data_IF_335101268790
#
_entry.id   IF_335101268790
#
_cell.length_a   1.000
_cell.length_b   1.000
_cell.length_c   1.000
_cell.angle_alpha   90.00
_cell.angle_beta   90.00
_cell.angle_gamma   90.00
#
_symmetry.space_group_name_H-M   'P 1'
#
loop_
_entity.id
_entity.type
_entity.pdbx_description
1 polymer ?
#
# COMPACT_ATOMS: atom_id res chain seq x y z
N UNK A 1 33.88 -71.17 1.72
CA UNK A 1 32.32 -70.79 2.04
C UNK A 1 32.48 -70.83 3.36
N UNK A 2 32.30 -68.89 3.98
CA UNK A 2 31.94 -68.85 4.98
C UNK A 2 31.38 -67.25 4.65
N UNK A 3 30.34 -66.81 4.99
CA UNK A 3 29.12 -65.92 4.68
C UNK A 3 29.26 -65.02 5.09
N UNK A 4 29.76 -63.45 4.97
CA UNK A 4 29.43 -62.49 5.40
C UNK A 4 27.61 -62.16 5.57
N UNK A 5 27.34 -61.98 6.72
CA UNK A 5 25.96 -61.79 6.95
C UNK A 5 26.08 -60.24 7.71
N UNK A 6 25.50 -59.13 6.29
CA UNK A 6 25.16 -58.08 6.85
C UNK A 6 23.95 -57.42 7.35
N UNK A 7 23.76 -56.64 8.82
CA UNK A 7 23.04 -57.11 9.84
C UNK A 7 22.52 -55.47 9.15
N UNK A 8 21.36 -55.19 8.68
CA UNK A 8 20.52 -53.96 8.42
C UNK A 8 19.83 -53.19 9.03
N UNK A 9 20.16 -52.21 10.03
CA UNK A 9 19.44 -51.60 10.94
C UNK A 9 18.53 -50.69 10.60
N UNK A 10 17.21 -50.72 10.88
CA UNK A 10 16.00 -50.16 10.49
C UNK A 10 16.01 -49.30 11.21
N UNK A 11 16.11 -48.03 11.20
CA UNK A 11 15.87 -46.52 11.93
C UNK A 11 13.83 -46.35 11.41
N UNK A 12 13.08 -46.69 12.65
CA UNK A 12 12.18 -46.36 13.02
C UNK A 12 11.98 -44.39 12.91
N UNK A 13 11.57 -43.45 12.30
CA UNK A 13 12.00 -42.19 12.56
C UNK A 13 10.35 -42.16 12.89
N UNK A 14 9.47 -42.09 14.23
CA UNK A 14 8.74 -41.49 14.77
C UNK A 14 8.56 -39.84 14.96
N UNK A 15 7.46 -39.79 13.92
CA UNK A 15 7.54 -38.35 13.53
C UNK A 15 6.29 -37.72 14.68
N UNK A 16 6.62 -36.61 15.45
CA UNK A 16 5.67 -36.05 16.04
C UNK A 16 4.53 -35.49 15.34
N UNK A 17 3.39 -36.38 15.57
CA UNK A 17 2.21 -35.20 15.74
C UNK A 17 2.11 -33.89 15.96
N UNK A 18 2.83 -32.90 16.03
CA UNK A 18 2.50 -31.38 16.67
C UNK A 18 0.71 -31.60 16.41
N UNK A 19 0.16 -31.54 17.19
CA UNK A 19 -1.01 -30.77 17.54
C UNK A 19 -1.22 -29.75 17.41
N UNK A 20 -1.51 -29.25 16.30
CA UNK A 20 -1.91 -27.50 15.93
C UNK A 20 -3.07 -27.15 17.18
N UNK A 21 -2.64 -25.96 17.62
CA UNK A 21 -3.70 -25.52 18.82
C UNK A 21 -4.96 -24.61 17.39
N UNK A 22 -4.88 -24.24 16.53
CA UNK A 22 -5.80 -23.81 15.43
C UNK A 22 -5.24 -24.45 14.00
N UNK A 23 -6.83 -24.87 13.54
CA UNK A 23 -6.16 -25.45 11.98
C UNK A 23 -6.39 -23.76 10.96
N UNK A 24 -5.65 -23.68 10.31
CA UNK A 24 -6.00 -22.96 9.23
C UNK A 24 -6.68 -22.84 8.35
N UNK A 25 -7.45 -22.55 8.16
CA UNK A 25 -8.55 -21.85 7.35
C UNK A 25 -8.51 -20.53 6.56
N UNK A 26 -8.48 -20.77 4.86
CA UNK A 26 -8.96 -19.33 4.40
C UNK A 26 -10.18 -18.63 3.28
N UNK A 27 -10.26 -17.81 3.58
CA UNK A 27 -12.20 -17.64 3.13
C UNK A 27 -12.14 -16.32 3.61
N UNK A 28 -13.95 -16.70 3.53
CA UNK A 28 -14.53 -15.67 4.62
C UNK A 28 -15.90 -16.20 5.02
N UNK A 29 -16.08 -15.13 6.28
CA UNK A 29 -17.46 -15.57 7.04
C UNK A 29 -18.22 -14.60 6.95
N UNK A 30 -19.73 -15.39 7.01
CA UNK A 30 -20.48 -13.89 6.41
C UNK A 30 -21.38 -14.39 7.86
N UNK A 31 -21.64 -13.86 8.47
CA UNK A 31 -22.86 -13.85 9.41
C UNK A 31 -24.22 -13.63 9.44
N UNK A 32 -24.68 -14.52 9.82
CA UNK A 32 -26.14 -14.37 9.86
C UNK A 32 -27.17 -13.65 10.91
N UNK A 33 -26.58 -13.35 12.00
CA UNK A 33 -26.78 -12.84 13.03
C UNK A 33 -25.74 -12.24 13.81
N UNK A 34 -26.43 -11.37 14.68
CA UNK A 34 -25.45 -10.76 15.76
C UNK A 34 -24.65 -11.76 16.67
N UNK A 35 -23.28 -11.92 16.98
CA UNK A 35 -22.89 -12.83 17.91
C UNK A 35 -21.64 -11.85 18.45
N UNK A 36 -21.42 -12.28 19.91
CA UNK A 36 -19.98 -12.15 20.67
C UNK A 36 -19.06 -12.55 19.40
N UNK A 37 -17.47 -11.93 19.69
CA UNK A 37 -16.60 -12.18 19.14
C UNK A 37 -15.70 -12.01 20.10
N UNK A 38 -15.17 -12.99 20.70
CA UNK A 38 -13.98 -13.12 21.90
C UNK A 38 -12.83 -12.75 21.24
N UNK A 39 -11.65 -12.11 22.50
CA UNK A 39 -10.50 -12.38 21.96
C UNK A 39 -10.03 -13.39 22.75
N UNK A 40 -10.31 -14.32 23.53
CA UNK A 40 -9.95 -15.79 24.15
C UNK A 40 -11.48 -16.43 24.40
N UNK A 41 -11.54 -17.75 23.85
CA UNK A 41 -12.78 -18.37 23.94
C UNK A 41 -12.93 -18.98 25.36
N UNK A 42 -11.46 -19.68 26.02
CA UNK A 42 -10.89 -20.44 27.10
C UNK A 42 -11.91 -19.60 28.08
N UNK A 43 -11.39 -18.21 28.21
CA UNK A 43 -11.97 -17.27 29.13
C UNK A 43 -12.89 -16.62 29.33
N UNK A 44 -13.84 -16.57 28.16
CA UNK A 44 -14.87 -15.43 27.23
C UNK A 44 -14.56 -14.56 27.32
N UNK A 45 -13.68 -13.71 27.37
CA UNK A 45 -12.98 -12.41 27.37
C UNK A 45 -13.39 -11.73 25.63
N UNK A 46 -13.98 -10.81 25.83
CA UNK A 46 -14.35 -9.77 25.38
C UNK A 46 -14.24 -8.21 25.02
N UNK A 47 -13.19 -7.87 25.22
CA UNK A 47 -12.65 -6.32 25.29
C UNK A 47 -13.21 -5.86 24.51
N UNK A 48 -14.40 -4.58 24.87
CA UNK A 48 -15.08 -3.69 23.93
C UNK A 48 -16.24 -4.03 23.28
N UNK A 49 -16.98 -5.24 24.10
CA UNK A 49 -18.28 -6.27 23.63
C UNK A 49 -18.54 -6.12 22.71
N UNK A 50 -17.32 -6.45 21.74
CA UNK A 50 -16.90 -6.52 20.05
C UNK A 50 -18.33 -7.43 19.73
N UNK A 51 -19.17 -7.28 18.62
CA UNK A 51 -19.66 -8.42 18.26
C UNK A 51 -19.96 -8.27 16.49
N UNK A 52 -19.69 -9.69 15.97
CA UNK A 52 -20.33 -9.38 14.53
C UNK A 52 -21.54 -9.45 14.03
N UNK A 53 -22.35 -8.85 13.00
CA UNK A 53 -23.34 -7.76 12.82
C UNK A 53 -23.80 -8.59 11.15
N UNK A 54 -25.03 -8.86 11.62
CA UNK A 54 -25.60 -10.12 10.35
C UNK A 54 -26.01 -9.22 9.46
N UNK A 55 -25.59 -10.23 8.05
CA UNK A 55 -24.83 -10.34 6.97
C UNK A 55 -23.84 -9.59 6.32
N UNK A 56 -22.93 -9.19 7.65
CA UNK A 56 -21.10 -8.73 7.03
C UNK A 56 -20.44 -9.77 6.80
N UNK A 57 -19.28 -9.69 6.09
CA UNK A 57 -18.36 -10.64 5.93
C UNK A 57 -17.09 -10.26 6.88
N UNK A 58 -16.53 -11.07 7.17
CA UNK A 58 -15.15 -11.13 7.99
C UNK A 58 -14.48 -12.44 7.17
N UNK A 59 -12.65 -11.71 7.08
CA UNK A 59 -11.58 -12.72 7.17
C UNK A 59 -11.68 -13.86 7.52
N UNK A 60 -11.70 -14.98 6.90
CA UNK A 60 -11.82 -16.41 7.66
C UNK A 60 -10.19 -16.37 8.00
N UNK A 61 -9.14 -16.97 9.37
CA UNK A 61 -7.89 -16.97 9.37
C UNK A 61 -7.95 -18.66 10.17
N UNK A 62 -8.78 -19.28 10.48
CA UNK A 62 -8.45 -20.43 11.22
C UNK A 62 -9.86 -21.22 11.86
N UNK A 63 -9.94 -22.15 11.90
CA UNK A 63 -10.69 -23.30 13.16
C UNK A 63 -10.13 -23.54 14.20
N UNK A 64 -10.70 -23.02 15.42
CA UNK A 64 -9.90 -23.62 16.41
C UNK A 64 -9.50 -25.05 16.86
N UNK A 65 -9.84 -25.93 16.09
CA UNK A 65 -9.23 -27.29 15.69
C UNK A 65 -10.15 -28.14 14.42
N UNK A 66 -9.66 -29.18 13.85
CA UNK A 66 -10.03 -29.78 12.90
C UNK A 66 -11.96 -30.21 12.54
N UNK A 67 -12.55 -30.04 13.03
CA UNK A 67 -13.94 -29.57 13.51
C UNK A 67 -14.24 -28.52 14.41
N UNK A 68 -14.39 -27.26 13.96
CA UNK A 68 -14.14 -26.14 14.32
C UNK A 68 -15.59 -25.88 15.45
N UNK A 69 -15.41 -25.06 17.13
CA UNK A 69 -16.44 -24.58 17.32
C UNK A 69 -16.39 -23.38 17.49
N UNK A 70 -14.80 -22.67 16.90
CA UNK A 70 -15.10 -21.16 17.00
C UNK A 70 -14.15 -21.03 15.37
N UNK A 71 -14.53 -20.07 14.66
CA UNK A 71 -13.72 -19.56 13.56
C UNK A 71 -13.06 -17.99 14.12
N UNK A 72 -11.62 -17.91 13.82
CA UNK A 72 -10.47 -16.51 14.20
C UNK A 72 -11.08 -15.92 12.95
N UNK A 73 -11.61 -14.95 13.02
CA UNK A 73 -12.24 -13.72 12.31
C UNK A 73 -11.40 -12.29 12.44
N UNK A 74 -11.17 -11.29 11.30
CA UNK A 74 -10.78 -9.93 11.31
C UNK A 74 -12.22 -9.27 11.77
N UNK A 75 -12.00 -8.12 12.87
CA UNK A 75 -13.43 -7.62 12.98
C UNK A 75 -12.13 -5.68 13.31
N UNK A 76 -13.14 -5.09 12.29
CA UNK A 76 -12.37 -3.90 12.36
C UNK A 76 -12.80 -2.89 13.70
N UNK A 77 -11.69 -2.25 14.19
CA UNK A 77 -11.97 -1.72 15.55
C UNK A 77 -12.34 -2.24 16.55
N UNK A 78 -11.71 -3.31 16.34
CA UNK A 78 -11.54 -4.18 17.89
C UNK A 78 -10.38 -4.61 18.14
N UNK A 79 -10.53 -4.48 19.51
CA UNK A 79 -8.56 -4.57 19.94
C UNK A 79 -8.46 -6.15 20.88
N UNK A 80 -7.75 -7.05 20.81
CA UNK A 80 -7.52 -6.89 19.50
C UNK A 80 -8.36 -7.18 18.38
N UNK A 81 -7.26 -7.43 16.87
CA UNK A 81 -8.47 -7.15 15.90
C UNK A 81 -9.06 -8.62 15.45
N UNK A 82 -8.34 -9.54 15.54
CA UNK A 82 -8.48 -10.81 15.39
C UNK A 82 -9.66 -11.23 16.54
N UNK A 83 -10.77 -11.60 16.30
CA UNK A 83 -11.62 -12.47 17.12
C UNK A 83 -12.25 -13.58 17.16
N UNK A 84 -12.76 -14.26 18.08
CA UNK A 84 -12.99 -15.52 17.99
C UNK A 84 -14.65 -15.52 17.52
N UNK A 85 -15.14 -16.34 16.52
CA UNK A 85 -16.74 -16.22 16.48
C UNK A 85 -17.25 -17.69 16.24
N UNK A 86 -18.18 -17.74 17.09
CA UNK A 86 -18.72 -19.47 17.15
C UNK A 86 -19.17 -19.95 15.78
N UNK A 87 -19.21 -20.89 15.34
CA UNK A 87 -19.44 -21.57 13.86
C UNK A 87 -20.81 -21.52 13.56
N UNK A 88 -21.80 -21.25 14.27
CA UNK A 88 -23.66 -21.45 14.55
C UNK A 88 -23.91 -19.80 13.91
N UNK A 89 -22.90 -18.89 14.38
CA UNK A 89 -23.24 -17.41 13.96
C UNK A 89 -23.21 -17.34 12.37
N UNK A 90 -22.59 -18.02 11.64
CA UNK A 90 -22.68 -17.82 10.33
C UNK A 90 -22.62 -18.89 8.83
N UNK A 91 -21.90 -18.47 7.71
CA UNK A 91 -21.46 -19.63 7.12
C UNK A 91 -19.93 -19.21 6.78
N UNK A 92 -19.21 -20.56 6.15
CA UNK A 92 -17.48 -20.21 5.43
C UNK A 92 -18.11 -20.56 4.37
N UNK A 93 -16.98 -19.69 3.39
CA UNK A 93 -16.61 -20.17 1.88
C UNK A 93 -15.71 -20.75 2.18
N UNK A 94 -14.93 -21.45 2.13
CA UNK A 94 -13.01 -21.92 1.41
C UNK A 94 -12.82 -21.56 0.04
N UNK A 95 -11.89 -21.05 0.00
CA UNK A 95 -11.05 -20.93 -1.30
C UNK A 95 -10.49 -22.22 -1.46
N UNK A 96 -11.47 -22.97 -2.45
CA UNK A 96 -10.72 -24.52 -2.73
C UNK A 96 -9.74 -24.10 -4.13
N UNK A 97 -8.25 -24.60 -4.11
CA UNK A 97 -7.01 -24.31 -5.13
C UNK A 97 -7.39 -26.11 -5.97
N UNK A 98 -8.26 -25.82 -6.75
CA UNK A 98 -8.00 -26.71 -8.37
C UNK A 98 -8.51 -26.25 -9.75
N UNK A 99 -7.41 -25.75 -10.43
CA UNK A 99 -7.61 -25.55 -11.72
C UNK A 99 -7.61 -27.45 -12.79
N UNK A 100 -8.32 -27.34 -13.51
CA UNK A 100 -8.24 -28.37 -14.75
C UNK A 100 -8.95 -27.88 -16.32
N UNK A 101 -8.43 -27.55 -17.20
CA UNK A 101 -9.14 -26.81 -18.05
C UNK A 101 -10.15 -27.61 -19.07
N UNK A 102 -11.39 -27.16 -19.32
CA UNK A 102 -12.29 -27.62 -20.39
C UNK A 102 -13.48 -26.37 -21.18
N UNK A 103 -12.91 -26.27 -22.45
CA UNK A 103 -14.24 -26.02 -23.11
C UNK A 103 -14.23 -24.38 -23.19
N UNK A 104 -14.69 -23.59 -24.48
CA UNK A 104 -15.07 -21.65 -24.14
C UNK A 104 -16.44 -22.24 -24.03
N UNK A 105 -16.58 -21.61 -22.78
CA UNK A 105 -17.63 -20.43 -22.56
C UNK A 105 -18.05 -18.99 -23.69
N UNK A 106 -19.26 -18.94 -24.07
CA UNK A 106 -18.91 -17.81 -25.05
C UNK A 106 -18.63 -16.35 -23.99
N UNK A 107 -18.48 -15.03 -24.20
CA UNK A 107 -17.90 -14.09 -23.14
C UNK A 107 -19.27 -13.53 -22.23
N UNK A 108 -19.50 -13.96 -21.17
CA UNK A 108 -19.63 -13.90 -19.83
C UNK A 108 -18.84 -12.79 -19.93
N UNK A 109 -19.11 -11.37 -19.71
CA UNK A 109 -19.30 -9.73 -19.43
C UNK A 109 -18.42 -10.47 -18.09
N UNK A 110 -17.13 -9.89 -17.36
CA UNK A 110 -17.02 -10.48 -16.05
C UNK A 110 -17.96 -9.03 -15.34
N UNK A 111 -18.33 -9.57 -13.87
CA UNK A 111 -18.90 -8.37 -13.24
C UNK A 111 -17.56 -7.12 -12.99
N UNK A 112 -17.65 -6.62 -13.27
CA UNK A 112 -17.10 -5.16 -13.12
C UNK A 112 -15.77 -5.32 -12.15
N UNK A 113 -14.59 -5.58 -12.41
CA UNK A 113 -13.48 -5.09 -11.56
C UNK A 113 -13.35 -3.82 -11.69
N UNK A 114 -14.41 -2.80 -12.67
CA UNK A 114 -14.54 -1.21 -12.50
C UNK A 114 -15.21 -1.28 -10.92
N UNK A 115 -15.86 -1.95 -10.58
CA UNK A 115 -16.43 -1.26 -9.22
C UNK A 115 -15.20 -1.77 -7.55
N UNK A 116 -14.71 -2.73 -7.83
CA UNK A 116 -13.87 -2.88 -6.81
C UNK A 116 -12.93 -1.66 -6.43
N UNK A 117 -12.92 -1.08 -7.30
CA UNK A 117 -12.09 0.53 -6.67
C UNK A 117 -12.94 1.32 -6.42
N UNK A 118 -14.02 1.39 -7.25
CA UNK A 118 -14.98 2.70 -7.29
C UNK A 118 -14.98 3.18 -5.29
N UNK A 119 -15.17 2.80 -4.57
CA UNK A 119 -15.18 3.53 -2.86
C UNK A 119 -13.15 3.22 -2.64
N UNK A 120 -12.68 2.68 -3.27
CA UNK A 120 -11.67 2.71 -2.58
C UNK A 120 -10.72 4.31 -2.70
N UNK A 121 -9.51 4.17 -1.42
CA UNK A 121 -9.39 5.11 -0.80
C UNK A 121 -7.87 5.17 -0.75
N UNK A 122 -6.86 6.39 -1.11
CA UNK A 122 -5.55 5.75 -1.53
C UNK A 122 -4.80 7.50 -0.59
N UNK A 123 -3.83 7.39 -0.57
CA UNK A 123 -2.73 8.62 0.16
C UNK A 123 -1.86 8.51 -1.13
N UNK A 124 -1.80 9.67 -2.28
CA UNK A 124 -1.12 10.32 -3.04
C UNK A 124 0.38 10.86 -2.79
N UNK A 125 1.44 9.92 -2.74
CA UNK A 125 2.53 10.81 -1.84
C UNK A 125 3.38 11.40 -2.77
N UNK A 126 3.95 12.34 -2.89
CA UNK A 126 4.93 13.07 -3.79
C UNK A 126 5.94 13.89 -2.96
N UNK A 127 7.26 13.74 -3.22
CA UNK A 127 8.36 13.94 -2.77
C UNK A 127 9.15 15.61 -3.74
N UNK A 128 8.94 16.50 -2.79
CA UNK A 128 10.46 17.42 -3.37
C UNK A 128 11.17 16.80 -3.10
N UNK A 129 12.14 16.69 -4.43
CA UNK A 129 13.31 15.66 -4.51
C UNK A 129 14.40 16.44 -3.90
N UNK A 130 14.88 17.51 -3.85
CA UNK A 130 15.88 18.18 -3.82
C UNK A 130 15.97 18.59 -2.21
N UNK A 131 14.97 18.50 -1.07
CA UNK A 131 14.82 18.47 0.04
C UNK A 131 15.16 16.86 0.73
N UNK A 132 14.57 15.80 -0.16
CA UNK A 132 15.07 14.65 0.18
C UNK A 132 16.68 14.30 0.13
N UNK A 133 17.06 14.67 -1.17
CA UNK A 133 18.19 14.41 -1.53
C UNK A 133 19.40 15.19 -0.51
N UNK A 134 19.00 16.32 0.43
CA UNK A 134 19.64 17.22 1.10
C UNK A 134 19.32 16.06 2.82
N UNK A 135 18.47 15.39 2.44
CA UNK A 135 18.33 14.51 3.82
C UNK A 135 18.95 13.09 3.59
N UNK A 136 18.65 12.69 2.72
CA UNK A 136 19.42 11.35 2.27
C UNK A 136 20.80 11.48 1.13
N UNK A 137 21.76 12.17 1.17
CA UNK A 137 23.27 12.96 0.38
C UNK A 137 23.62 11.36 -0.65
N UNK A 138 23.39 9.86 -0.12
CA UNK A 138 24.30 9.03 -0.23
C UNK A 138 23.35 8.25 -1.28
N UNK A 139 22.26 8.28 -1.51
CA UNK A 139 21.06 7.68 -2.29
C UNK A 139 21.60 7.89 -3.56
N UNK A 140 21.33 7.09 -4.26
CA UNK A 140 22.21 6.86 -6.34
C UNK A 140 21.53 8.19 -7.00
N UNK A 141 20.02 8.37 -6.69
CA UNK A 141 19.18 9.08 -6.97
C UNK A 141 19.61 10.38 -6.99
N UNK A 142 20.18 10.95 -6.17
CA UNK A 142 20.86 12.49 -5.56
C UNK A 142 22.37 12.48 -5.41
N UNK A 143 22.85 11.75 -5.70
CA UNK A 143 24.72 11.79 -6.45
C UNK A 143 24.37 12.20 -7.76
N UNK A 144 23.51 11.91 -8.47
CA UNK A 144 23.67 12.38 -9.80
C UNK A 144 22.50 13.30 -10.20
N UNK A 145 21.93 14.11 -8.83
CA UNK A 145 20.67 15.02 -8.98
C UNK A 145 21.84 16.38 -9.43
N UNK A 146 20.85 17.10 -10.51
CA UNK A 146 21.39 18.27 -10.96
C UNK A 146 20.27 19.62 -11.73
N UNK A 147 20.72 20.65 -11.40
CA UNK A 147 19.98 21.56 -11.24
C UNK A 147 19.15 21.55 -12.71
N UNK A 148 19.23 20.97 -14.03
CA UNK A 148 18.91 20.68 -15.19
C UNK A 148 18.34 19.17 -15.35
N UNK A 149 18.11 18.36 -13.89
CA UNK A 149 17.05 17.46 -14.01
C UNK A 149 16.02 17.87 -14.26
N UNK A 150 15.08 16.87 -14.58
CA UNK A 150 13.08 16.83 -14.35
C UNK A 150 13.25 17.10 -12.75
N UNK A 151 13.22 16.43 -11.47
CA UNK A 151 12.51 16.04 -10.51
C UNK A 151 14.22 17.49 -10.05
N UNK A 152 14.70 18.29 -9.89
CA UNK A 152 14.95 19.58 -9.92
C UNK A 152 13.79 20.95 -9.66
N UNK A 153 12.88 20.67 -10.18
CA UNK A 153 11.81 21.60 -10.78
C UNK A 153 10.20 21.27 -10.70
N UNK A 154 10.46 19.47 -10.24
CA UNK A 154 8.96 19.13 -10.35
C UNK A 154 8.73 18.23 -9.45
N UNK A 155 7.68 17.97 -8.44
CA UNK A 155 7.63 16.59 -7.84
C UNK A 155 7.77 15.50 -8.20
N UNK A 156 8.14 14.73 -7.73
CA UNK A 156 8.25 13.54 -7.93
C UNK A 156 7.90 12.49 -7.07
N UNK A 157 7.50 11.35 -7.94
CA UNK A 157 6.16 10.22 -6.87
C UNK A 157 7.51 9.12 -6.22
N UNK A 158 6.57 9.25 -4.39
CA UNK A 158 6.61 8.35 -3.77
C UNK A 158 5.69 7.01 -3.98
N UNK A 159 4.80 7.67 -3.81
CA UNK A 159 3.63 6.25 -4.02
C UNK A 159 2.26 6.74 -3.92
N UNK A 160 1.54 5.77 -4.17
CA UNK A 160 0.00 5.76 -4.47
C UNK A 160 -0.39 4.49 -2.99
N UNK A 161 -0.90 5.31 -2.10
CA UNK A 161 -0.76 3.42 -1.12
C UNK A 161 -2.44 3.34 -0.79
N UNK A 162 -3.20 2.21 -0.72
CA UNK A 162 -4.23 2.25 -0.85
C UNK A 162 -4.38 1.80 0.78
N UNK A 163 -5.66 2.45 1.29
CA UNK A 163 -5.71 2.70 2.24
C UNK A 163 -7.31 1.18 3.00
N UNK A 164 -7.12 1.31 4.52
CA UNK A 164 -6.35 2.16 5.22
C UNK A 164 -4.81 1.67 5.72
N UNK A 165 -4.09 2.36 6.03
CA UNK A 165 -2.20 1.69 6.34
C UNK A 165 -1.93 0.15 6.02
N UNK A 166 -2.84 -0.77 7.18
CA UNK A 166 -3.00 -1.87 6.92
C UNK A 166 -2.81 -2.70 5.88
N UNK A 167 -3.45 -2.34 4.69
CA UNK A 167 -3.58 -2.81 3.32
C UNK A 167 -2.32 -2.88 2.50
N UNK A 168 -1.56 -3.60 3.39
CA UNK A 168 -0.25 -3.60 3.05
C UNK A 168 0.63 -5.37 2.28
N UNK A 169 1.28 -5.77 1.19
CA UNK A 169 1.57 -6.98 1.31
C UNK A 169 0.60 -8.28 0.55
N UNK A 170 -0.54 -7.52 -0.12
CA UNK A 170 -1.45 -8.19 -0.66
C UNK A 170 -0.72 -9.34 -1.63
N UNK A 171 -0.62 -10.77 -1.55
CA UNK A 171 -0.06 -11.85 -1.52
C UNK A 171 1.31 -11.88 -2.40
N UNK A 172 1.98 -10.87 -1.22
CA UNK A 172 3.12 -10.71 -1.61
C UNK A 172 4.11 -12.32 -0.54
N UNK A 173 4.85 -12.74 -1.16
CA UNK A 173 6.05 -14.02 -0.54
C UNK A 173 6.73 -13.18 1.02
N UNK A 174 6.26 -14.26 1.83
CA UNK A 174 7.33 -13.96 3.04
C UNK A 174 8.45 -13.76 3.56
N UNK A 175 9.24 -14.25 2.34
CA UNK A 175 10.63 -13.87 2.12
C UNK A 175 11.05 -12.48 2.00
N UNK A 176 9.70 -11.80 0.68
CA UNK A 176 9.81 -10.52 -0.26
C UNK A 176 9.37 -9.39 1.25
N UNK A 177 8.55 -9.79 1.78
CA UNK A 177 8.41 -8.84 3.04
C UNK A 177 9.05 -8.94 4.25
N UNK A 178 9.78 -9.67 4.60
CA UNK A 178 11.30 -9.49 5.05
C UNK A 178 12.11 -8.78 4.74
N UNK A 179 12.42 -9.12 3.53
CA UNK A 179 13.53 -8.37 2.36
C UNK A 179 13.24 -6.61 2.52
N UNK A 180 12.11 -6.31 2.21
CA UNK A 180 11.85 -5.06 2.18
C UNK A 180 11.51 -4.23 3.80
N UNK A 181 11.18 -5.00 4.51
CA UNK A 181 11.48 -4.48 6.01
C UNK A 181 12.69 -4.30 6.36
N UNK A 182 13.73 -5.20 5.50
CA UNK A 182 15.12 -5.27 6.01
C UNK A 182 15.76 -3.99 5.14
N UNK A 183 14.89 -3.25 4.45
CA UNK A 183 15.48 -2.43 3.23
C UNK A 183 16.47 -3.07 2.08
N UNK A 184 15.92 -4.29 2.02
CA UNK A 184 16.91 -5.32 0.88
C UNK A 184 15.94 -5.19 -0.47
N UNK A 185 15.91 -3.27 -1.06
CA UNK A 185 14.82 -3.72 -2.05
C UNK A 185 15.53 -3.97 -3.32
N UNK A 186 17.03 -4.24 -3.53
CA UNK A 186 17.55 -4.78 -4.88
C UNK A 186 17.28 -6.17 -4.73
N UNK A 187 16.88 -7.39 -3.93
CA UNK A 187 16.45 -8.47 -3.47
C UNK A 187 15.13 -8.48 -3.98
N UNK A 188 14.11 -7.19 -3.43
CA UNK A 188 12.95 -8.05 -4.23
C UNK A 188 12.48 -8.03 -5.67
N UNK A 189 11.35 -8.88 -5.87
CA UNK A 189 10.60 -8.84 -7.29
C UNK A 189 11.03 -7.60 -8.23
N UNK A 190 11.76 -7.64 -9.68
CA UNK A 190 11.16 -6.34 -10.40
C UNK A 190 9.67 -6.52 -10.82
N UNK A 191 9.45 -5.18 -10.44
CA UNK A 191 7.55 -5.40 -11.24
C UNK A 191 7.89 -5.53 -12.74
N UNK A 192 6.88 -5.91 -13.16
CA UNK A 192 6.33 -6.43 -14.64
C UNK A 192 5.35 -5.02 -15.11
N UNK A 193 6.78 -3.98 -15.85
CA UNK A 193 6.68 -2.55 -16.79
C UNK A 193 6.96 -2.99 -18.45
N UNK A 194 5.96 -2.26 -18.93
CA UNK A 194 5.75 -2.20 -19.99
C UNK A 194 7.26 -1.60 -20.25
N UNK A 195 7.89 -1.30 -21.76
CA UNK A 195 8.77 -0.27 -21.49
C UNK A 195 8.66 1.32 -21.57
N UNK A 196 7.36 1.63 -21.77
CA UNK A 196 7.22 2.95 -21.69
C UNK A 196 6.63 3.51 -20.31
N UNK A 197 5.50 2.24 -19.36
CA UNK A 197 5.63 2.57 -18.27
C UNK A 197 6.94 2.80 -17.40
N UNK A 198 8.13 2.06 -17.44
CA UNK A 198 9.14 1.83 -16.79
C UNK A 198 9.74 3.19 -17.24
N UNK A 199 10.13 3.87 -18.49
CA UNK A 199 10.82 5.15 -19.12
C UNK A 199 10.28 6.20 -17.92
N UNK A 200 8.17 6.21 -18.11
CA UNK A 200 7.94 7.33 -17.36
C UNK A 200 8.06 7.55 -15.96
N UNK A 201 7.65 6.35 -15.30
CA UNK A 201 8.14 5.66 -14.13
C UNK A 201 9.92 6.41 -13.53
N UNK A 202 11.05 5.91 -14.36
CA UNK A 202 12.24 6.42 -14.09
C UNK A 202 12.23 8.15 -14.37
N UNK A 203 11.73 8.92 -15.05
CA UNK A 203 12.25 10.40 -14.86
C UNK A 203 11.04 10.77 -13.93
N UNK A 204 10.04 10.17 -13.34
CA UNK A 204 8.69 10.47 -12.32
C UNK A 204 9.21 10.35 -11.13
N UNK A 205 10.08 9.12 -11.07
CA UNK A 205 10.51 8.61 -9.73
C UNK A 205 11.86 8.22 -9.67
N UNK A 206 12.70 9.19 -9.04
CA UNK A 206 14.04 9.23 -9.32
C UNK A 206 14.37 7.78 -8.83
N UNK A 207 14.07 8.01 -7.23
CA UNK A 207 14.37 6.31 -6.40
C UNK A 207 14.07 5.62 -7.18
N UNK A 208 13.78 5.05 -8.13
CA UNK A 208 14.15 3.68 -9.18
C UNK A 208 15.71 3.60 -9.44
N UNK A 209 16.56 4.32 -8.87
CA UNK A 209 17.90 3.93 -9.09
C UNK A 209 18.43 3.47 -8.23
N UNK A 210 17.91 3.47 -6.76
CA UNK A 210 17.63 2.56 -5.52
C UNK A 210 16.49 2.04 -4.95
N UNK A 211 15.89 1.10 -6.33
CA UNK A 211 14.95 0.46 -6.41
C UNK A 211 13.58 1.12 -5.73
N UNK A 212 13.33 1.94 -5.42
CA UNK A 212 11.72 1.99 -4.52
C UNK A 212 10.83 1.49 -5.13
N UNK A 213 11.21 1.51 -7.05
CA UNK A 213 9.52 0.83 -7.52
C UNK A 213 9.56 -1.07 -6.86
N UNK A 214 10.21 -1.86 -6.44
CA UNK A 214 9.75 -2.55 -6.11
C UNK A 214 9.22 -2.58 -4.36
N UNK A 215 10.03 -1.67 -3.75
CA UNK A 215 9.48 -1.12 -2.21
C UNK A 215 7.97 -0.84 -2.48
N UNK A 216 7.69 0.30 -3.52
CA UNK A 216 6.21 0.45 -3.52
C UNK A 216 4.85 -0.26 -4.32
N UNK A 217 5.57 -1.12 -5.00
CA UNK A 217 4.99 -2.28 -5.71
C UNK A 217 4.63 -3.48 -4.26
N UNK A 218 5.68 -3.94 -4.28
CA UNK A 218 5.08 -5.22 -3.24
C UNK A 218 4.71 -4.30 -1.92
N UNK A 219 5.00 -3.55 -1.30
CA UNK A 219 4.53 -3.01 -0.18
C UNK A 219 2.85 -2.47 -0.41
N UNK A 220 2.63 -1.85 -1.06
CA UNK A 220 0.99 -0.93 -1.80
C UNK A 220 0.69 -1.65 -2.96
N UNK A 221 1.65 -1.63 -4.38
CA UNK A 221 0.88 -1.86 -5.88
C UNK A 221 -0.08 -3.31 -5.67
N UNK A 222 0.96 -4.50 -4.83
CA UNK A 222 0.24 -5.49 -4.94
C UNK A 222 -1.19 -5.45 -4.03
N UNK A 223 -1.39 -4.60 -3.73
CA UNK A 223 -2.80 -4.76 -2.64
C UNK A 223 -4.07 -3.53 -3.87
N UNK A 224 -3.36 -3.16 -5.02
CA UNK A 224 -3.45 -2.41 -6.00
C UNK A 224 -4.97 -3.32 -6.50
N UNK A 225 -6.00 -2.64 -7.22
CA UNK A 225 -7.19 -3.39 -7.14
C UNK A 225 -7.64 -4.43 -8.47
N UNK A 226 -6.38 -4.22 -9.53
CA UNK A 226 -6.40 -4.54 -10.96
C UNK A 226 -5.04 -5.57 -11.22
N UNK A 227 -4.30 -5.64 -9.66
CA UNK A 227 -2.88 -6.84 -9.58
C UNK A 227 -2.45 -6.61 -10.70
N UNK A 228 -1.90 -5.48 -11.34
CA UNK A 228 -0.82 -5.11 -12.08
C UNK A 228 0.34 -4.16 -12.38
N UNK A 229 1.33 -4.29 -12.15
CA UNK A 229 2.21 -3.24 -11.52
C UNK A 229 2.36 -2.29 -12.83
N UNK A 230 2.24 -2.96 -14.25
CA UNK A 230 2.32 -1.63 -15.44
C UNK A 230 0.79 -0.83 -15.30
N UNK A 231 -0.52 -1.37 -14.91
CA UNK A 231 -1.35 -0.44 -14.68
C UNK A 231 -1.45 0.43 -13.22
N UNK A 232 -0.36 0.27 -11.94
CA UNK A 232 -0.62 0.57 -10.90
C UNK A 232 0.22 2.01 -11.36
N UNK A 233 1.48 1.37 -12.13
CA UNK A 233 2.73 3.06 -12.17
C UNK A 233 2.18 3.59 -13.35
N UNK A 234 1.86 3.19 -14.09
CA UNK A 234 1.28 3.86 -15.62
C UNK A 234 0.29 4.90 -14.40
N UNK A 235 -0.88 4.93 -13.54
CA UNK A 235 -1.70 5.95 -13.42
C UNK A 235 -0.80 6.86 -12.65
N UNK A 236 -0.30 6.46 -11.11
CA UNK A 236 0.65 6.92 -10.81
C UNK A 236 1.21 8.16 -11.60
N UNK A 237 2.04 7.42 -12.57
CA UNK A 237 2.97 8.54 -13.83
C UNK A 237 1.43 9.94 -14.48
N UNK A 238 0.20 9.20 -14.83
CA UNK A 238 -0.72 9.98 -15.32
C UNK A 238 -1.21 11.16 -14.32
N UNK A 239 -1.32 10.88 -12.47
CA UNK A 239 -1.86 11.39 -11.80
C UNK A 239 -0.76 12.52 -11.44
N UNK A 240 0.75 11.99 -11.23
CA UNK A 240 1.61 13.08 -11.01
C UNK A 240 1.76 14.27 -12.29
N UNK A 241 1.46 13.25 -13.51
CA UNK A 241 1.55 14.37 -14.31
C UNK A 241 0.71 15.55 -14.48
N UNK A 242 -0.45 15.53 -14.01
CA UNK A 242 -1.77 16.39 -13.64
C UNK A 242 -0.95 17.61 -12.87
N UNK A 243 -0.24 16.96 -11.64
CA UNK A 243 0.04 17.56 -10.97
C UNK A 243 0.69 18.61 -11.17
N UNK A 244 1.93 18.12 -12.17
CA UNK A 244 3.11 18.65 -12.44
C UNK A 244 2.79 19.62 -13.75
N UNK A 245 1.85 19.78 -14.24
CA UNK A 245 1.05 20.75 -15.11
C UNK A 245 0.14 21.67 -14.86
N UNK A 246 0.23 21.40 -13.21
CA UNK A 246 -0.94 22.86 -12.55
C UNK A 246 0.06 24.03 -11.94
N UNK A 247 -1.06 24.45 -11.37
CA UNK A 247 -0.50 26.13 -10.68
C UNK A 247 0.33 25.57 -9.65
N UNK A 248 0.12 24.28 -9.26
CA UNK A 248 1.02 23.72 -7.51
C UNK A 248 2.20 23.76 -8.50
N UNK A 249 2.82 22.76 -9.34
CA UNK A 249 4.04 22.85 -9.70
C UNK A 249 4.79 24.21 -9.39
N UNK A 250 4.13 24.80 -10.57
CA UNK A 250 4.09 26.49 -11.23
C UNK A 250 4.96 27.11 -9.14
N UNK A 251 4.08 27.05 -8.28
CA UNK A 251 4.19 27.87 -6.93
C UNK A 251 5.28 27.23 -6.63
N UNK A 252 5.66 26.12 -6.67
CA UNK A 252 7.03 25.35 -6.40
C UNK A 252 8.12 26.07 -6.97
N UNK A 253 7.94 26.06 -8.51
CA UNK A 253 9.35 25.88 -9.15
C UNK A 253 9.55 27.40 -9.23
N UNK A 254 8.87 28.49 -8.77
CA UNK A 254 8.87 29.86 -8.78
C UNK A 254 9.34 30.32 -7.76
N UNK A 255 9.50 29.29 -6.81
CA UNK A 255 9.62 29.41 -5.26
C UNK A 255 10.56 28.63 -4.90
N UNK A 256 11.57 27.97 -5.18
CA UNK A 256 12.94 27.80 -5.34
C UNK A 256 13.99 28.71 -4.52
N UNK A 257 14.69 27.67 -3.43
CA UNK A 257 15.20 28.77 -1.98
C UNK A 257 14.01 29.59 -1.30
N UNK A 258 13.19 29.71 -1.44
CA UNK A 258 11.87 30.61 -0.63
C UNK A 258 11.27 29.71 0.37
N UNK A 259 10.57 30.74 1.06
CA UNK A 259 9.63 29.74 2.01
C UNK A 259 7.88 30.55 1.31
N UNK A 260 7.22 28.86 1.66
CA UNK A 260 5.75 29.04 1.07
C UNK A 260 5.21 28.90 2.17
N UNK A 261 4.05 29.46 2.16
CA UNK A 261 2.86 29.09 3.03
C UNK A 261 1.95 27.75 2.61
N UNK A 262 1.60 27.08 3.74
CA UNK A 262 0.46 25.75 3.52
C UNK A 262 -0.42 26.24 2.93
N UNK A 263 -1.20 27.40 3.55
CA UNK A 263 -2.44 28.22 3.14
C UNK A 263 -2.14 28.64 0.97
N UNK A 264 -0.83 28.61 0.76
CA UNK A 264 -0.38 29.18 -0.70
C UNK A 264 -0.46 27.63 -1.39
N UNK A 265 -0.30 26.62 -0.84
CA UNK A 265 -0.07 25.44 -1.70
C UNK A 265 -1.45 25.04 -1.60
N UNK A 266 -2.38 24.91 -0.82
CA UNK A 266 -3.83 24.53 -0.46
C UNK A 266 -4.46 25.45 -1.34
N UNK A 267 -4.34 26.45 -1.65
CA UNK A 267 -4.88 27.53 -2.80
C UNK A 267 -4.67 27.02 -4.09
N UNK A 268 -3.54 26.62 -4.18
CA UNK A 268 -3.17 26.49 -5.54
C UNK A 268 -3.87 25.08 -6.01
N UNK A 269 -4.19 24.15 -5.32
CA UNK A 269 -4.74 23.02 -5.44
C UNK A 269 -6.35 23.55 -5.54
N UNK A 270 -7.01 24.08 -4.63
CA UNK A 270 -8.14 24.57 -5.35
C UNK A 270 -7.94 25.43 -6.58
N UNK A 271 -7.26 25.74 -6.86
CA UNK A 271 -7.46 26.23 -8.69
C UNK A 271 -6.88 25.74 -9.42
N UNK A 272 -6.52 24.85 -8.76
CA UNK A 272 -5.78 23.73 -10.28
C UNK A 272 -6.96 22.43 -10.13
N UNK A 273 -7.40 21.81 -9.40
CA UNK A 273 -8.66 20.71 -9.05
C UNK A 273 -9.74 21.13 -8.40
N UNK A 274 -10.28 22.02 -8.40
CA UNK A 274 -11.32 22.58 -8.12
C UNK A 274 -11.35 22.75 -6.68
N UNK A 275 -12.35 23.61 -6.23
CA UNK A 275 -12.96 24.13 -4.54
C UNK A 275 -12.88 22.86 -3.63
N UNK A 276 -12.02 22.82 -2.64
CA UNK A 276 -11.62 22.08 -1.41
C UNK A 276 -10.82 21.19 -1.90
N UNK A 277 -10.34 20.94 -2.79
CA UNK A 277 -9.05 20.02 -3.15
C UNK A 277 -7.92 20.48 -2.22
N UNK A 278 -7.63 21.56 -1.97
CA UNK A 278 -6.65 21.74 -1.15
C UNK A 278 -7.09 21.19 0.70
N UNK A 279 -8.28 21.04 0.94
CA UNK A 279 -8.45 20.67 2.40
C UNK A 279 -8.15 18.85 2.45
N UNK A 280 -7.64 18.25 1.21
CA UNK A 280 -7.12 17.12 1.24
C UNK A 280 -5.49 16.65 0.97
N UNK A 281 -4.88 17.57 1.16
CA UNK A 281 -3.55 17.87 1.17
C UNK A 281 -3.24 18.18 1.98
N UNK A 282 -2.02 17.17 2.70
CA UNK A 282 -1.06 17.61 3.81
C UNK A 282 0.29 17.82 3.35
N UNK A 283 0.79 18.99 3.95
CA UNK A 283 2.10 19.28 3.64
C UNK A 283 2.78 18.93 4.92
N UNK A 284 4.08 17.92 4.29
CA UNK A 284 5.14 17.28 5.53
C UNK A 284 6.33 18.25 5.16
N UNK A 285 6.87 18.39 6.25
CA UNK A 285 8.39 19.14 6.22
C UNK A 285 9.13 18.43 7.23
N UNK A 286 10.74 18.56 7.20
CA UNK A 286 11.71 18.35 7.66
C UNK A 286 12.53 19.75 8.37
N UNK A 287 13.11 19.62 9.27
CA UNK A 287 14.07 20.31 10.03
C UNK A 287 15.63 20.33 9.46
N UNK A 288 15.93 20.90 8.35
CA UNK A 288 17.67 21.25 8.45
C UNK A 288 18.39 22.74 9.33
N UNK A 289 18.85 22.13 10.02
CA UNK A 289 19.88 23.36 11.36
C UNK A 289 18.36 24.01 11.69
N UNK A 290 18.38 25.16 10.92
CA UNK A 290 17.20 26.50 11.08
C UNK A 290 16.34 26.15 10.49
N UNK A 291 16.53 25.74 9.38
CA UNK A 291 15.30 25.46 8.20
C UNK A 291 14.23 24.62 8.51
N UNK A 292 13.08 24.83 7.95
CA UNK A 292 11.80 24.04 7.80
C UNK A 292 11.69 23.97 6.71
N UNK A 293 11.68 22.78 5.80
CA UNK A 293 12.18 22.55 4.19
C UNK A 293 11.07 21.75 3.93
N UNK A 294 10.15 21.48 2.90
CA UNK A 294 9.10 20.73 2.37
C UNK A 294 10.04 19.67 1.44
N UNK A 295 9.58 18.50 2.34
CA UNK A 295 9.99 17.86 1.92
C UNK A 295 8.95 16.27 1.02
N UNK A 296 7.72 16.76 1.35
CA UNK A 296 6.61 15.90 0.77
C UNK A 296 5.14 16.33 0.67
N UNK A 297 4.66 16.05 -0.21
CA UNK A 297 2.85 16.64 -0.29
C UNK A 297 1.94 15.17 -0.35
N UNK A 298 1.17 15.23 0.74
CA UNK A 298 0.49 14.15 0.38
C UNK A 298 -1.17 14.38 0.54
N UNK A 299 -1.56 13.82 -0.55
CA UNK A 299 -3.17 13.57 -1.14
C UNK A 299 -3.97 12.71 -0.61
N UNK A 300 -4.97 13.16 0.06
CA UNK A 300 -5.94 11.78 0.18
C UNK A 300 -7.05 11.81 -1.62
N UNK A 301 -7.26 10.67 -1.82
CA UNK A 301 -7.74 10.09 -2.82
C UNK A 301 -8.57 9.30 -2.89
N UNK A 302 -9.70 9.41 -3.71
CA UNK A 302 -10.90 8.05 -3.25
C UNK A 302 -11.65 8.02 -4.68
N UNK A 303 -11.85 6.94 -4.92
CA UNK A 303 -12.45 6.15 -6.07
C UNK A 303 -11.65 4.77 -7.05
N UNK A 304 -12.22 4.92 -8.24
CA UNK A 304 -11.61 4.50 -8.73
C UNK A 304 -10.22 5.15 -9.90
N UNK A 305 -9.51 4.65 -9.65
CA UNK A 305 -7.85 5.14 -10.12
C UNK A 305 -7.91 3.97 -11.46
N UNK A 306 -8.76 4.04 -12.30
CA UNK A 306 -8.84 3.70 -13.86
C UNK A 306 -7.85 3.96 -15.03
N UNK A 307 -7.76 3.67 -16.08
CA UNK A 307 -6.77 3.59 -17.38
C UNK A 307 -6.54 5.12 -17.59
N UNK A 308 -7.77 5.77 -17.28
CA UNK A 308 -7.60 7.73 -17.24
C UNK A 308 -7.76 8.76 -16.09
N UNK A 309 -6.87 7.99 -14.78
CA UNK A 309 -7.67 8.73 -13.62
C UNK A 309 -7.60 10.22 -13.56
N UNK A 310 -8.57 10.98 -13.01
CA UNK A 310 -8.75 12.40 -12.98
C UNK A 310 -7.89 12.69 -11.39
N UNK A 311 -7.42 13.25 -11.16
CA UNK A 311 -6.72 13.90 -9.85
C UNK A 311 -8.20 14.75 -9.55
N UNK A 312 -8.89 15.61 -10.20
CA UNK A 312 -9.84 16.52 -9.68
C UNK A 312 -11.07 15.70 -8.77
N UNK A 313 -11.01 14.14 -9.50
CA UNK A 313 -12.28 13.95 -9.22
C UNK A 313 -12.04 12.49 -7.87
N UNK A 314 -10.58 12.61 -7.83
CA UNK A 314 -10.45 11.73 -6.61
C UNK A 314 -10.36 12.43 -5.69
N UNK A 315 -9.64 13.76 -5.64
CA UNK A 315 -9.50 14.52 -4.68
C UNK A 315 -11.04 14.85 -4.43
N UNK A 316 -11.86 15.37 -5.11
CA UNK A 316 -12.83 15.86 -4.31
C UNK A 316 -13.64 14.72 -3.68
N UNK A 317 -14.07 13.72 -4.07
CA UNK A 317 -14.51 12.74 -3.21
C UNK A 317 -13.84 12.17 -2.15
N UNK A 318 -12.54 12.56 -1.72
CA UNK A 318 -11.72 12.01 -0.54
C UNK A 318 -12.24 13.10 0.83
N UNK A 319 -12.07 12.42 1.84
CA UNK A 319 -12.29 13.01 2.91
C UNK A 319 -11.16 13.75 3.24
N UNK A 320 -11.39 15.45 4.23
CA UNK A 320 -10.10 16.11 4.24
C UNK A 320 -8.63 15.28 5.01
N UNK A 321 -7.98 15.88 5.20
CA UNK A 321 -6.79 15.64 5.81
C UNK A 321 -6.55 16.98 6.91
N UNK A 322 -5.42 16.97 8.15
CA UNK A 322 -4.84 17.93 8.13
C UNK A 322 -3.87 18.46 7.57
N UNK A 323 -3.33 20.20 7.70
CA UNK A 323 -2.57 20.47 6.26
C UNK A 323 -0.90 20.16 6.70
N UNK A 324 -0.67 19.72 8.10
CA UNK A 324 0.71 19.62 8.61
C UNK A 324 1.65 20.50 8.67
N UNK A 325 2.73 21.01 7.94
CA UNK A 325 3.25 22.09 8.38
C UNK A 325 2.65 23.35 8.59
N UNK A 326 2.79 24.37 8.81
CA UNK A 326 2.05 25.96 8.08
C UNK A 326 2.77 26.48 6.88
N UNK A 327 4.05 25.81 6.74
CA UNK A 327 4.91 26.71 5.90
C UNK A 327 5.99 26.04 5.91
N UNK A 328 7.02 26.09 4.82
CA UNK A 328 8.33 25.45 4.33
C UNK A 328 8.71 26.18 3.50
N UNK A 329 10.29 25.81 3.04
CA UNK A 329 11.66 26.17 2.38
C UNK A 329 11.12 25.35 1.37
N UNK A 330 11.03 25.52 0.02
CA UNK A 330 11.39 24.67 -1.27
C UNK A 330 12.38 24.91 -1.41
N UNK A 331 13.30 23.51 -1.56
CA UNK A 331 14.67 23.29 -1.40
C UNK A 331 15.55 23.34 -2.83
N UNK A 332 16.19 24.63 -2.99
CA UNK A 332 17.08 23.92 -4.28
C UNK A 332 18.07 22.80 -4.07
N UNK A 333 18.75 22.11 -5.20
CA UNK A 333 19.08 20.92 -5.08
C UNK A 333 20.72 21.94 -4.88
N UNK A 334 20.98 20.37 -4.25
CA UNK A 334 22.26 21.02 -3.44
C UNK A 334 22.34 21.54 -1.80
N UNK A 335 21.01 21.38 -1.77
CA UNK A 335 20.61 22.00 -0.59
C UNK A 335 21.02 23.20 0.21
N UNK A 336 21.38 23.40 1.57
CA UNK A 336 22.17 24.50 2.00
C UNK A 336 23.59 24.38 1.47
N UNK A 337 24.42 23.59 1.28
CA UNK A 337 25.44 23.80 0.65
C UNK A 337 26.13 25.17 0.14
N UNK A 338 24.57 25.45 -0.39
CA UNK A 338 24.95 26.81 -1.54
C UNK A 338 24.31 28.25 -1.38
N UNK A 339 24.22 28.28 -0.14
CA UNK A 339 23.85 29.53 0.71
C UNK A 339 24.29 29.82 1.98
#
# INVERSE_FOLDING_TARGET
MRHLVSVLALLCVASPLAARAEEPMSGAFTANRSCPAFQSIRNQTNPGNVAVASGQHYVLHAGNKPNPTYYRIDIDGAQPVQRWVAVDCGTVNEASDTSAPGAPAAPATPPAARNAGANAAYVFAVSWQAAFCEGLPGKAECQTQSPSRYDATHFTLHGLWPQPRGNAYCGVPQQDVQADKNHQWDQLREPDLSPATRQALQQAMPGTQSYLERHEWAEHGSCFFEKSADAYFAREVALIGQLNTSPVQKLFADNIGKQVQTSDIRAAFDQAFGPGAGDRVHVSCRRFGNRRVITEVDMNLQGLVGDNPSLSSLLANADPTDPGCPWGIVDPVGGSSRW
#
